data_IF_244345689176
#
_entry.id   IF_244345689176
#
_cell.length_a   1.000
_cell.length_b   1.000
_cell.length_c   1.000
_cell.angle_alpha   90.00
_cell.angle_beta   90.00
_cell.angle_gamma   90.00
#
_symmetry.space_group_name_H-M   'P 1'
#
loop_
_entity.id
_entity.type
_entity.pdbx_description
1 polymer ?
#
# COMPACT_ATOMS: atom_id res chain seq x y z
N UNK A 1 7.97 19.53 8.33
CA UNK A 1 8.65 19.01 7.12
C UNK A 1 7.00 19.18 6.26
N UNK A 2 7.37 19.75 4.93
CA UNK A 2 6.51 20.06 3.74
C UNK A 2 5.41 19.05 3.93
N UNK A 3 3.94 19.68 3.55
CA UNK A 3 3.35 18.83 3.05
C UNK A 3 3.10 17.63 1.51
N UNK A 4 2.76 16.95 1.50
CA UNK A 4 2.31 16.16 0.50
C UNK A 4 2.29 17.03 -0.88
N UNK A 5 1.75 17.82 -0.55
CA UNK A 5 1.13 18.53 -2.02
C UNK A 5 2.49 19.53 -2.23
N UNK A 6 3.28 20.19 -0.76
CA UNK A 6 4.35 21.11 -1.27
C UNK A 6 5.17 20.27 -1.53
N UNK A 7 5.84 18.94 -1.39
CA UNK A 7 6.34 18.14 -1.77
C UNK A 7 6.12 17.80 -3.53
N UNK A 8 5.22 17.07 -3.65
CA UNK A 8 4.82 16.48 -4.97
C UNK A 8 4.01 16.94 -5.73
N UNK A 9 3.03 18.04 -5.43
CA UNK A 9 2.16 19.25 -5.91
C UNK A 9 0.72 18.28 -6.35
N UNK A 10 0.64 16.96 -5.44
CA UNK A 10 -0.51 16.52 -5.60
C UNK A 10 -1.47 16.42 -5.00
N UNK A 11 -2.57 16.35 -5.06
CA UNK A 11 -4.00 16.28 -3.96
C UNK A 11 -3.87 14.75 -3.65
N UNK A 12 -3.60 14.52 -2.50
CA UNK A 12 -4.01 13.12 -1.77
C UNK A 12 -4.62 12.69 -0.64
N UNK A 13 -5.20 11.35 -0.52
CA UNK A 13 -6.08 10.82 0.34
C UNK A 13 -5.29 9.81 1.19
N UNK A 14 -5.64 9.32 2.49
CA UNK A 14 -5.08 8.43 3.29
C UNK A 14 -6.61 7.42 3.49
N UNK A 15 -6.63 6.05 3.71
CA UNK A 15 -7.15 5.38 4.08
C UNK A 15 -6.68 4.30 4.57
N UNK A 16 -6.61 4.68 6.67
CA UNK A 16 -6.81 3.59 7.81
C UNK A 16 -7.46 3.13 8.52
N UNK A 17 -7.72 2.61 9.27
CA UNK A 17 -8.21 1.81 10.38
C UNK A 17 -6.92 2.28 11.84
N UNK A 18 -6.00 2.38 11.50
CA UNK A 18 -4.77 2.89 12.31
C UNK A 18 -4.74 3.90 12.53
N UNK A 19 -5.08 4.49 13.89
CA UNK A 19 -4.66 5.94 14.31
C UNK A 19 -3.62 6.70 14.29
N UNK A 20 -2.45 6.23 14.33
CA UNK A 20 -1.20 6.50 13.97
C UNK A 20 -0.72 6.48 12.27
N UNK A 21 -1.03 5.84 11.51
CA UNK A 21 -1.13 6.14 10.04
C UNK A 21 -2.18 7.56 9.47
N UNK A 22 -3.24 7.57 10.11
CA UNK A 22 -4.18 8.49 9.88
C UNK A 22 -3.51 9.83 10.61
N UNK A 23 -2.79 10.26 11.67
CA UNK A 23 -2.09 11.14 11.89
C UNK A 23 -1.05 11.48 11.42
N UNK A 24 -0.18 10.41 10.83
CA UNK A 24 0.89 10.83 9.34
C UNK A 24 0.37 11.40 8.16
N UNK A 25 -1.03 11.17 8.02
CA UNK A 25 -1.74 11.29 6.77
C UNK A 25 -1.96 12.98 7.36
N UNK A 26 -2.87 13.40 8.17
CA UNK A 26 -2.77 14.78 9.00
C UNK A 26 -1.73 15.90 8.74
N UNK A 27 -0.78 14.97 9.55
CA UNK A 27 0.62 15.92 9.68
C UNK A 27 0.99 16.09 8.06
N UNK A 28 0.87 15.22 7.17
CA UNK A 28 1.31 15.62 5.89
C UNK A 28 0.33 16.31 5.13
N UNK A 29 -0.94 16.63 5.58
CA UNK A 29 -1.91 17.51 4.60
C UNK A 29 -2.88 16.73 3.86
N UNK A 30 -2.87 15.57 4.08
CA UNK A 30 -3.53 14.48 3.25
C UNK A 30 -5.17 14.39 3.74
N UNK A 31 -5.63 13.86 2.68
CA UNK A 31 -7.13 13.98 2.98
C UNK A 31 -7.81 12.78 3.93
N UNK A 32 -7.94 12.60 4.88
CA UNK A 32 -8.15 11.23 5.79
C UNK A 32 -9.52 10.36 5.50
N UNK A 33 -9.96 9.42 5.24
CA UNK A 33 -11.02 8.72 4.50
C UNK A 33 -11.25 7.80 5.25
N UNK A 34 -12.59 8.30 6.43
CA UNK A 34 -13.01 6.91 7.12
C UNK A 34 -14.02 6.18 6.55
N UNK A 35 -13.79 4.82 6.65
CA UNK A 35 -14.51 3.70 5.94
C UNK A 35 -15.26 2.76 6.92
N UNK A 36 -16.64 2.71 6.68
CA UNK A 36 -17.19 1.78 7.68
C UNK A 36 -16.44 0.35 7.34
N UNK A 37 -16.59 -0.32 8.65
CA UNK A 37 -16.17 -1.57 8.74
C UNK A 37 -14.59 -1.47 9.00
N UNK A 38 -13.76 -0.47 8.51
CA UNK A 38 -12.34 -0.54 8.60
C UNK A 38 -11.76 -0.66 10.32
N UNK A 39 -11.76 -1.91 10.37
CA UNK A 39 -11.51 -2.20 12.03
C UNK A 39 -9.63 -2.58 12.35
N UNK A 40 -8.98 -2.70 11.31
CA UNK A 40 -7.74 -2.94 11.47
C UNK A 40 -7.33 -4.20 11.80
N UNK A 41 -8.03 -5.47 11.90
CA UNK A 41 -7.80 -6.41 12.35
C UNK A 41 -8.36 -7.62 11.38
N UNK A 42 -8.57 -9.40 11.58
CA UNK A 42 -8.67 -9.73 10.13
C UNK A 42 -10.53 -9.68 9.96
N UNK A 43 -11.28 -9.30 10.36
CA UNK A 43 -12.79 -8.69 10.44
C UNK A 43 -12.96 -7.40 9.55
N UNK A 44 -11.56 -6.83 9.46
CA UNK A 44 -11.56 -5.73 8.59
C UNK A 44 -12.43 -5.47 6.94
N UNK A 45 -13.34 -4.29 6.59
CA UNK A 45 -14.06 -4.39 5.66
C UNK A 45 -13.19 -4.36 4.09
N UNK A 46 -12.21 -5.36 3.35
CA UNK A 46 -11.44 -4.57 2.43
C UNK A 46 -12.17 -3.84 1.20
N UNK A 47 -13.68 -4.44 1.14
CA UNK A 47 -14.19 -4.62 0.10
C UNK A 47 -13.94 -2.28 0.17
N UNK A 48 -15.22 -2.59 1.34
CA UNK A 48 -15.47 -0.99 1.38
C UNK A 48 -14.19 0.02 1.04
N UNK A 49 -13.00 -0.82 1.79
CA UNK A 49 -11.67 0.21 1.48
C UNK A 49 -11.69 0.11 0.27
N UNK A 50 -11.19 -0.92 -0.59
CA UNK A 50 -11.04 -0.35 -2.11
C UNK A 50 -12.41 0.39 -3.09
N UNK A 51 -13.68 0.78 -2.00
CA UNK A 51 -14.86 0.93 -3.13
C UNK A 51 -14.72 2.30 -2.70
N UNK A 52 -13.97 2.79 -1.12
CA UNK A 52 -13.53 4.31 -0.86
C UNK A 52 -12.05 4.59 -1.54
N UNK A 53 -10.96 3.64 -1.95
CA UNK A 53 -9.94 4.49 -2.41
C UNK A 53 -10.47 4.61 -4.25
N UNK A 54 -11.01 3.65 -4.66
CA UNK A 54 -11.78 4.37 -5.94
C UNK A 54 -12.32 5.33 -6.08
N UNK A 55 -13.05 5.76 -5.18
CA UNK A 55 -13.63 6.90 -5.15
C UNK A 55 -13.09 8.33 -4.99
N UNK A 56 -12.08 7.78 -3.89
CA UNK A 56 -11.17 8.97 -3.65
C UNK A 56 -10.35 9.66 -4.64
N UNK A 57 -10.34 8.21 -5.61
CA UNK A 57 -9.40 9.05 -6.74
C UNK A 57 -10.25 9.80 -7.68
N UNK A 58 -11.45 10.22 -7.97
CA UNK A 58 -12.06 10.94 -8.57
C UNK A 58 -11.93 12.23 -8.24
N UNK A 59 -11.67 12.41 -7.04
CA UNK A 59 -11.17 14.03 -6.41
C UNK A 59 -10.23 14.08 -5.97
N UNK A 60 -8.63 13.16 -6.01
CA UNK A 60 -7.36 13.29 -5.41
C UNK A 60 -6.48 12.67 -6.79
N UNK A 61 -5.26 12.86 -6.43
CA UNK A 61 -3.99 12.39 -7.71
C UNK A 61 -3.58 11.09 -6.65
N UNK A 62 -3.67 11.18 -5.93
CA UNK A 62 -3.02 9.58 -4.89
C UNK A 62 -3.59 9.27 -3.94
N UNK A 63 -3.87 8.26 -3.80
CA UNK A 63 -4.78 7.50 -2.84
C UNK A 63 -3.99 6.66 -1.79
N UNK A 64 -3.51 6.66 -0.69
CA UNK A 64 -2.72 5.32 0.03
C UNK A 64 -3.59 4.33 1.26
N UNK A 65 -3.42 3.27 0.44
CA UNK A 65 -4.71 2.47 1.22
C UNK A 65 -4.07 1.91 2.05
N UNK A 66 -4.08 1.69 3.73
CA UNK A 66 -3.32 0.63 4.65
C UNK A 66 -4.05 -0.50 5.25
N UNK A 67 -3.53 -1.45 5.48
CA UNK A 67 -4.12 -2.75 6.29
C UNK A 67 -2.89 -3.23 6.99
N UNK A 68 -4.19 -3.08 8.33
CA UNK A 68 -2.93 -3.87 9.48
C UNK A 68 -3.18 -5.22 9.75
N UNK A 69 -4.21 -6.24 9.19
CA UNK A 69 -4.51 -7.35 9.85
C UNK A 69 -3.52 -8.26 9.47
N UNK A 70 -2.23 -8.03 8.67
CA UNK A 70 -1.46 -8.98 8.57
C UNK A 70 -0.70 -9.05 9.59
N UNK A 71 -0.34 -7.78 9.56
CA UNK A 71 0.73 -7.03 11.11
C UNK A 71 0.15 -7.98 12.25
N UNK A 72 -0.80 -7.44 13.05
CA UNK A 72 -1.59 -7.94 13.47
C UNK A 72 -1.82 -9.40 13.81
N UNK A 73 -1.58 -10.30 12.89
CA UNK A 73 -1.56 -12.04 12.23
C UNK A 73 0.13 -12.06 12.81
N UNK A 74 1.38 -11.31 12.45
CA UNK A 74 2.37 -11.73 12.59
C UNK A 74 2.41 -11.20 14.01
N UNK A 75 2.33 -10.50 14.86
CA UNK A 75 2.41 -10.08 15.95
C UNK A 75 1.77 -11.10 17.61
N UNK A 76 0.58 -12.10 17.01
CA UNK A 76 -0.25 -12.96 17.56
C UNK A 76 0.73 -14.19 17.18
N UNK A 77 1.39 -14.35 16.36
CA UNK A 77 2.42 -15.55 16.22
C UNK A 77 1.35 -16.48 15.51
N UNK A 78 0.72 -16.46 14.50
CA UNK A 78 -0.71 -17.27 13.47
C UNK A 78 -0.35 -17.40 12.27
N UNK A 79 0.34 -18.28 12.15
CA UNK A 79 0.86 -18.08 10.85
C UNK A 79 -0.36 -18.23 9.87
N UNK A 80 -1.76 -19.44 9.86
CA UNK A 80 -2.51 -19.17 9.59
C UNK A 80 -2.96 -17.96 8.96
N UNK A 81 -4.10 -17.25 10.19
CA UNK A 81 -4.51 -16.02 10.24
C UNK A 81 -3.23 -14.99 9.52
N UNK A 82 -2.27 -15.03 9.14
CA UNK A 82 -1.47 -14.05 8.86
C UNK A 82 -1.36 -14.67 7.09
N UNK A 83 -1.40 -15.73 6.70
CA UNK A 83 -1.93 -16.36 5.02
C UNK A 83 -3.26 -16.08 4.90
N UNK A 84 -4.09 -16.50 5.49
CA UNK A 84 -5.71 -15.70 5.53
C UNK A 84 -5.69 -13.96 4.97
N UNK A 85 -5.22 -13.58 5.67
CA UNK A 85 -5.13 -11.86 6.08
C UNK A 85 -4.52 -10.96 4.63
N UNK A 86 -3.13 -11.86 4.06
CA UNK A 86 -2.72 -11.74 2.68
C UNK A 86 -3.31 -12.35 1.46
N UNK A 87 -4.24 -13.30 1.95
CA UNK A 87 -5.25 -13.80 0.55
C UNK A 87 -5.96 -13.00 0.32
N UNK A 88 -6.67 -12.63 1.61
CA UNK A 88 -7.92 -11.57 1.81
C UNK A 88 -7.46 -10.15 0.94
N UNK A 89 -6.59 -9.93 2.01
CA UNK A 89 -5.78 -8.45 1.16
C UNK A 89 -5.92 -8.94 -0.48
N UNK A 90 -5.32 -9.33 -1.14
CA UNK A 90 -4.57 -9.61 -2.47
C UNK A 90 -6.24 -9.63 -3.28
N UNK A 91 -6.95 -10.74 -3.16
CA UNK A 91 -8.41 -10.60 -3.42
C UNK A 91 -9.32 -9.79 -3.27
N UNK A 92 -9.41 -9.59 -2.42
CA UNK A 92 -10.84 -8.64 -1.72
C UNK A 92 -10.44 -7.11 -1.66
N UNK A 93 -8.98 -6.90 -1.80
CA UNK A 93 -8.76 -5.12 -1.80
C UNK A 93 -7.91 -4.83 -2.96
N UNK A 94 -6.72 -5.46 -3.30
CA UNK A 94 -5.72 -5.53 -4.32
C UNK A 94 -6.20 -5.74 -5.76
N UNK A 95 -7.25 -7.48 -5.80
CA UNK A 95 -7.95 -7.51 -6.81
C UNK A 95 -8.70 -6.47 -7.15
N UNK A 96 -9.70 -6.39 -6.34
CA UNK A 96 -10.73 -4.68 -6.86
C UNK A 96 -10.47 -3.83 -6.72
N UNK A 97 -9.43 -3.04 -6.25
CA UNK A 97 -9.05 -1.88 -6.76
C UNK A 97 -8.14 -1.70 -8.18
N UNK A 98 -7.33 -2.89 -8.76
CA UNK A 98 -7.26 -3.07 -10.19
C UNK A 98 -8.25 -3.34 -10.85
N UNK A 99 -9.29 -4.33 -10.45
CA UNK A 99 -10.60 -4.31 -11.57
C UNK A 99 -11.44 -2.94 -11.46
N UNK A 100 -11.03 -1.89 -10.28
CA UNK A 100 -11.95 -0.75 -11.13
C UNK A 100 -10.98 0.62 -11.26
N UNK A 101 -9.71 0.38 -11.38
CA UNK A 101 -9.14 1.40 -11.87
C UNK A 101 -9.32 1.75 -13.34
N UNK A 102 -9.17 3.42 -13.58
CA UNK A 102 -9.39 3.44 -14.89
C UNK A 102 -7.83 4.47 -15.32
N UNK A 103 -7.47 3.73 -16.67
CA UNK A 103 -6.71 3.82 -17.30
C UNK A 103 -6.11 5.62 -17.92
N UNK A 104 -4.79 6.10 -17.60
CA UNK A 104 -3.36 5.60 -17.28
C UNK A 104 -3.52 5.59 -16.25
N UNK A 105 -3.14 4.62 -14.77
CA UNK A 105 -2.93 4.81 -13.72
C UNK A 105 -1.92 4.26 -13.57
N UNK A 106 -0.98 4.52 -11.89
CA UNK A 106 -0.18 3.76 -11.47
C UNK A 106 -0.30 3.10 -9.83
N UNK A 107 0.17 2.10 -9.58
CA UNK A 107 -0.13 0.92 -8.52
C UNK A 107 1.11 0.70 -8.07
N UNK A 108 1.35 0.65 -6.78
CA UNK A 108 2.02 0.32 -5.75
C UNK A 108 1.91 -0.85 -4.80
N UNK A 109 2.31 -1.75 -4.08
CA UNK A 109 2.13 -2.20 -3.28
C UNK A 109 3.10 -2.80 -2.43
N UNK A 110 3.48 -2.80 -0.98
CA UNK A 110 4.57 -2.97 0.09
C UNK A 110 3.99 -2.92 1.31
N UNK A 111 4.64 -3.78 2.20
CA UNK A 111 4.31 -3.44 3.64
C UNK A 111 5.65 -2.63 4.02
N UNK A 112 5.43 -2.05 5.06
CA UNK A 112 5.93 -0.85 5.79
C UNK A 112 7.15 -1.60 6.53
N UNK A 113 6.96 -2.79 7.42
CA UNK A 113 8.27 -3.62 7.69
C UNK A 113 7.95 -5.11 7.97
N UNK A 114 8.64 -5.39 8.16
CA UNK A 114 8.22 -7.40 8.43
C UNK A 114 8.07 -7.52 9.98
N UNK A 115 7.31 -8.49 10.07
CA UNK A 115 6.71 -9.26 11.26
C UNK A 115 6.84 -10.35 11.56
N UNK A 116 7.95 -11.00 11.46
CA UNK A 116 7.97 -12.28 11.09
C UNK A 116 6.75 -13.21 12.04
N UNK A 117 6.90 -14.41 11.79
CA UNK A 117 5.51 -14.82 12.98
C UNK A 117 6.97 -15.71 14.16
N UNK A 118 7.71 -16.20 13.77
CA UNK A 118 8.76 -16.59 14.59
C UNK A 118 8.76 -15.27 15.96
N UNK A 119 9.38 -14.18 15.53
CA UNK A 119 9.79 -13.59 16.59
C UNK A 119 8.36 -12.70 16.99
N UNK A 120 7.33 -12.21 16.32
CA UNK A 120 6.40 -12.08 17.06
C UNK A 120 6.23 -10.22 17.07
N UNK A 121 7.54 -9.54 16.64
CA UNK A 121 7.31 -8.18 16.79
C UNK A 121 8.59 -7.54 15.12
N UNK A 122 8.53 -6.67 15.08
CA UNK A 122 8.77 -5.69 13.90
C UNK A 122 10.69 -5.78 13.70
N UNK A 123 11.20 -6.43 12.56
CA UNK A 123 12.38 -6.39 12.55
C UNK A 123 12.62 -5.77 11.33
N UNK A 124 14.13 -5.46 10.99
CA UNK A 124 14.79 -4.75 9.79
C UNK A 124 14.70 -5.06 8.26
N UNK A 125 14.64 -6.28 8.45
CA UNK A 125 14.98 -6.68 6.94
C UNK A 125 14.12 -5.76 5.48
N UNK A 126 14.88 -5.78 4.69
CA UNK A 126 14.01 -5.30 3.52
C UNK A 126 12.80 -5.99 3.10
N UNK A 127 12.07 -5.40 2.65
CA UNK A 127 10.18 -5.44 2.32
C UNK A 127 10.07 -5.64 0.61
N UNK A 128 9.46 -6.94 0.17
CA UNK A 128 9.43 -6.70 -0.60
C UNK A 128 8.42 -5.87 -1.41
N UNK A 129 8.27 -5.24 -2.90
CA UNK A 129 7.53 -3.96 -3.46
C UNK A 129 7.50 -4.27 -4.60
N UNK A 130 6.36 -4.03 -5.37
CA UNK A 130 6.11 -4.08 -6.71
C UNK A 130 5.27 -2.80 -7.27
N UNK A 131 5.90 -2.34 -8.43
CA UNK A 131 4.78 -1.29 -8.89
C UNK A 131 4.64 -1.51 -10.53
N UNK A 132 3.26 -1.03 -10.66
CA UNK A 132 3.02 -1.52 -12.20
C UNK A 132 2.59 0.06 -12.52
N UNK A 133 2.79 0.48 -14.04
CA UNK A 133 2.45 1.68 -14.26
C UNK A 133 3.00 1.72 -15.97
N UNK A 134 2.47 2.44 -16.88
CA UNK A 134 2.18 2.64 -18.03
C UNK A 134 3.76 3.10 -18.73
N UNK A 135 5.00 3.51 -17.84
CA UNK A 135 5.65 3.89 -18.56
C UNK A 135 6.92 2.69 -17.93
N UNK A 136 6.60 1.87 -16.97
CA UNK A 136 7.42 0.62 -16.38
C UNK A 136 7.77 -0.64 -17.66
N UNK A 137 8.84 -0.99 -17.91
CA UNK A 137 8.70 -2.16 -18.28
C UNK A 137 8.62 -3.67 -17.31
N UNK A 138 7.95 -4.19 -17.90
CA UNK A 138 8.16 -5.47 -16.61
C UNK A 138 8.94 -6.02 -16.57
N UNK A 139 9.60 -6.69 -15.84
CA UNK A 139 10.79 -7.74 -15.13
C UNK A 139 10.65 -8.79 -15.06
N UNK A 140 10.88 -9.94 -15.45
CA UNK A 140 10.89 -11.99 -15.25
C UNK A 140 9.91 -11.81 -13.72
N UNK A 141 9.89 -10.97 -13.08
CA UNK A 141 9.17 -11.82 -11.72
C UNK A 141 7.93 -12.16 -11.70
N UNK A 142 7.49 -13.18 -10.98
CA UNK A 142 6.25 -13.66 -11.99
C UNK A 142 5.56 -13.74 -10.32
N UNK A 143 6.06 -13.53 -9.28
CA UNK A 143 5.30 -13.87 -8.03
C UNK A 143 5.54 -12.70 -7.13
N UNK A 144 4.59 -12.25 -6.14
CA UNK A 144 5.32 -11.43 -4.82
C UNK A 144 5.63 -12.03 -3.56
N UNK A 145 6.58 -12.43 -3.23
CA UNK A 145 6.97 -13.15 -1.92
C UNK A 145 8.66 -12.43 -2.01
N UNK A 146 9.08 -12.19 -0.83
CA UNK A 146 10.60 -12.26 -0.12
C UNK A 146 11.94 -12.65 -1.27
N UNK A 147 11.70 -13.87 -1.29
CA UNK A 147 12.32 -14.49 -2.01
C UNK A 147 12.97 -14.39 -3.87
N UNK A 148 11.44 -13.75 -4.05
CA UNK A 148 10.92 -13.39 -5.77
C UNK A 148 11.73 -12.15 -6.19
N UNK A 149 10.83 -10.98 -5.14
CA UNK A 149 11.38 -10.00 -5.22
C UNK A 149 12.75 -9.54 -5.19
N UNK A 150 14.10 -10.48 -4.70
CA UNK A 150 15.52 -10.23 -4.68
C UNK A 150 16.01 -10.09 -6.27
N UNK A 151 15.08 -10.77 -7.40
CA UNK A 151 15.26 -10.58 -8.60
C UNK A 151 15.10 -9.58 -9.36
N UNK A 152 13.59 -8.63 -8.85
CA UNK A 152 13.43 -7.65 -8.85
C UNK A 152 14.03 -6.54 -9.71
N UNK A 153 13.37 -6.02 -10.92
CA UNK A 153 14.07 -4.80 -11.86
C UNK A 153 15.21 -3.79 -10.64
N UNK A 154 13.68 -3.02 -9.93
CA UNK A 154 14.19 -1.87 -9.07
C UNK A 154 15.29 -2.73 -7.94
N UNK A 155 15.81 -3.42 -7.96
CA UNK A 155 16.84 -3.64 -6.93
C UNK A 155 16.66 -3.31 -5.26
N UNK A 156 17.31 -2.51 -4.52
CA UNK A 156 17.30 -2.71 -3.35
C UNK A 156 17.11 -0.71 -3.54
N UNK A 157 15.75 -0.49 -2.53
CA UNK A 157 14.86 0.71 -2.61
C UNK A 157 15.20 1.17 -1.06
N UNK A 158 15.99 2.31 -1.29
CA UNK A 158 16.12 2.51 0.31
C UNK A 158 15.30 4.10 0.50
N UNK A 159 14.78 4.51 1.93
CA UNK A 159 13.84 5.37 2.29
C UNK A 159 12.94 5.65 1.22
N UNK A 160 12.57 6.94 1.20
CA UNK A 160 11.21 7.55 0.71
C UNK A 160 10.88 7.13 -1.10
N UNK A 161 12.49 6.66 -1.50
CA UNK A 161 12.88 5.92 -3.03
C UNK A 161 11.25 5.63 -3.60
N UNK A 162 10.29 4.68 -2.68
CA UNK A 162 9.38 4.11 -3.69
C UNK A 162 8.18 5.14 -3.79
N UNK A 163 8.15 5.97 -3.16
CA UNK A 163 6.83 7.20 -3.49
C UNK A 163 7.72 7.88 -5.12
N UNK A 164 8.56 8.27 -4.58
CA UNK A 164 9.27 8.48 -5.64
C UNK A 164 9.38 7.76 -7.24
N UNK A 165 9.25 6.45 -7.09
CA UNK A 165 9.73 5.79 -8.50
C UNK A 165 8.06 5.67 -9.01
N UNK A 166 7.01 5.67 -8.09
CA UNK A 166 5.94 5.31 -8.55
C UNK A 166 5.20 7.03 -9.25
N UNK A 167 5.73 7.71 -8.37
CA UNK A 167 5.33 9.11 -8.97
C UNK A 167 6.06 9.37 -10.55
N UNK A 168 7.04 9.14 -10.44
CA UNK A 168 7.89 9.41 -11.80
C UNK A 168 7.72 8.51 -12.80
N UNK A 169 7.04 7.21 -12.57
CA UNK A 169 6.31 6.81 -13.23
C UNK A 169 4.80 6.75 -14.50
N UNK A 170 4.03 7.73 -13.84
CA UNK A 170 2.86 7.91 -14.64
C UNK A 170 2.90 9.78 -14.54
N UNK A 171 3.38 10.34 -15.84
CA UNK A 171 3.58 11.06 -16.19
C UNK A 171 2.81 12.54 -15.51
N UNK A 172 3.29 13.79 -14.82
CA UNK A 172 2.25 14.50 -14.58
C UNK A 172 3.36 15.93 -15.04
N UNK A 173 3.52 16.08 -16.56
CA UNK A 173 3.18 17.61 -17.04
C UNK A 173 1.51 18.47 -17.07
N UNK A 174 1.81 19.10 -15.71
CA UNK A 174 0.42 20.00 -15.66
C UNK A 174 1.61 21.41 -15.84
#
# INVERSE_FOLDING_TARGET
MPSFKEKYGLDSAVISAVDLVKGIGVYAKMKVIDVPGATGREDTNYENKADFALKALEDNDLVFVHVEAPDEAGHVKDYKLKVETIEDLDKRLIGRILGGLKEPYAFAVLPDHPTPIKIGTHTKEPVPFAIQSPKIEADNVQKFDEYSAMNGGFGIVEHYGVVSLLLSSISTAR
#
